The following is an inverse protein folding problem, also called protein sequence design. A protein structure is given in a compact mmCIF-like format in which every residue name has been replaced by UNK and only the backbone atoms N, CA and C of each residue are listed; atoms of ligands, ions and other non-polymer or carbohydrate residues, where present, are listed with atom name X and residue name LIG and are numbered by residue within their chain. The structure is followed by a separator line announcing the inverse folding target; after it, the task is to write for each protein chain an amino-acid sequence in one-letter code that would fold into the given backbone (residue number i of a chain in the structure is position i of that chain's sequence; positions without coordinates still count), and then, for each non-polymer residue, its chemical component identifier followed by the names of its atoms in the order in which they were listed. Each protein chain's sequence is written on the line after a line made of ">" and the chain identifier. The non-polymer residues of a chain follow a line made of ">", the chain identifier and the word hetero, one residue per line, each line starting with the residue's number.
data_IF_146264877487
#
_entry.id   IF_146264877487
#
_cell.length_a   1.000
_cell.length_b   1.000
_cell.length_c   1.000
_cell.angle_alpha   90.00
_cell.angle_beta   90.00
_cell.angle_gamma   90.00
#
_symmetry.space_group_name_H-M   'P 1'
#
loop_
_entity.id
_entity.type
_entity.pdbx_description
1 polymer ?
#
# COMPACT_ATOMS: atom_id res chain seq x y z
N UNK A 1 -62.13 27.49 -7.30
CA UNK A 1 -60.61 28.23 -7.18
C UNK A 1 -60.17 28.42 -5.63
N UNK A 2 -60.40 27.57 -4.96
CA UNK A 2 -60.08 27.61 -3.62
C UNK A 2 -59.64 26.90 -2.54
N UNK A 3 -58.97 25.81 -3.62
CA UNK A 3 -58.80 24.44 -2.45
C UNK A 3 -57.00 24.45 -2.30
N UNK A 4 -56.44 25.15 -3.11
CA UNK A 4 -54.65 25.07 -3.18
C UNK A 4 -53.83 25.24 -2.23
N UNK A 5 -54.73 26.40 -0.95
CA UNK A 5 -53.93 27.18 -0.35
C UNK A 5 -53.46 26.54 1.06
N UNK A 6 -54.42 25.58 0.93
CA UNK A 6 -54.59 24.99 2.46
C UNK A 6 -53.34 23.75 2.82
N UNK A 7 -52.75 22.81 1.54
CA UNK A 7 -51.78 22.02 1.66
C UNK A 7 -50.32 22.41 1.57
N UNK A 8 -49.99 23.69 1.12
CA UNK A 8 -48.64 24.06 0.80
C UNK A 8 -48.15 24.67 2.00
N UNK A 9 -48.62 24.90 3.10
CA UNK A 9 -48.26 25.31 4.27
C UNK A 9 -47.91 24.45 5.48
N UNK A 10 -48.90 23.07 5.68
CA UNK A 10 -48.67 22.06 6.22
C UNK A 10 -47.56 21.42 5.48
N UNK A 11 -47.48 21.17 4.46
CA UNK A 11 -46.06 20.50 3.90
C UNK A 11 -44.52 21.27 4.20
N UNK A 12 -44.73 22.21 4.05
CA UNK A 12 -43.34 23.56 4.53
C UNK A 12 -43.13 23.41 6.11
N UNK A 13 -43.89 22.95 7.12
CA UNK A 13 -43.86 22.84 8.69
C UNK A 13 -43.56 21.49 8.41
N UNK A 14 -43.95 20.38 7.66
CA UNK A 14 -43.31 19.31 8.07
C UNK A 14 -42.27 19.33 7.77
N UNK A 15 -41.62 19.73 5.89
CA UNK A 15 -40.57 19.75 5.76
C UNK A 15 -39.20 21.30 6.54
N UNK A 16 -39.60 21.86 7.58
CA UNK A 16 -38.71 22.42 8.20
C UNK A 16 -38.44 21.81 9.55
N UNK A 17 -39.58 20.94 10.21
CA UNK A 17 -39.41 20.05 11.18
C UNK A 17 -38.18 19.10 10.71
N UNK A 18 -38.54 18.02 9.60
CA UNK A 18 -36.95 17.12 9.11
C UNK A 18 -35.98 17.64 9.06
N UNK A 19 -36.05 19.38 8.53
CA UNK A 19 -34.94 19.91 8.41
C UNK A 19 -34.17 20.10 9.63
N UNK A 20 -34.51 20.29 10.59
CA UNK A 20 -34.22 20.67 11.92
C UNK A 20 -33.94 19.84 12.67
N UNK A 21 -34.63 18.49 12.54
CA UNK A 21 -34.07 17.29 13.60
C UNK A 21 -32.86 16.81 12.75
N UNK A 22 -32.80 16.59 11.60
CA UNK A 22 -31.14 15.87 10.73
C UNK A 22 -29.81 17.43 11.12
N UNK A 23 -30.74 18.55 11.06
CA UNK A 23 -29.33 19.37 11.73
C UNK A 23 -28.89 19.15 12.76
N UNK A 24 -29.82 18.91 13.85
CA UNK A 24 -29.66 18.64 15.22
C UNK A 24 -28.89 17.26 15.77
N UNK A 25 -28.92 16.34 14.68
CA UNK A 25 -28.64 15.12 14.78
C UNK A 25 -27.04 15.00 14.68
N UNK A 26 -26.73 15.88 13.75
CA UNK A 26 -25.54 16.51 13.04
C UNK A 26 -24.33 17.00 13.85
N UNK A 27 -25.34 18.06 14.60
CA UNK A 27 -24.65 18.85 15.91
C UNK A 27 -24.23 17.74 17.28
N UNK A 28 -25.25 17.21 17.58
CA UNK A 28 -25.13 15.88 18.64
C UNK A 28 -23.82 15.03 18.35
N UNK A 29 -23.66 14.41 17.14
CA UNK A 29 -22.86 13.63 16.65
C UNK A 29 -21.52 14.33 16.42
N UNK A 30 -21.15 15.59 15.99
CA UNK A 30 -20.04 16.17 15.72
C UNK A 30 -19.51 16.66 17.70
N UNK A 31 -20.58 17.22 18.90
CA UNK A 31 -20.17 17.18 19.65
C UNK A 31 -19.51 15.88 20.65
N UNK A 32 -20.33 15.11 20.15
CA UNK A 32 -19.97 13.37 20.24
C UNK A 32 -18.54 13.05 20.03
N UNK A 33 -18.35 13.51 18.72
CA UNK A 33 -16.74 13.22 18.24
C UNK A 33 -15.60 13.76 18.83
N UNK A 34 -16.14 14.98 18.96
CA UNK A 34 -15.46 16.27 20.16
C UNK A 34 -15.19 15.82 21.35
N UNK A 35 -15.85 15.29 21.80
CA UNK A 35 -15.96 14.60 23.72
C UNK A 35 -14.59 13.49 23.30
N UNK A 36 -15.48 12.63 22.46
CA UNK A 36 -14.47 11.34 22.26
C UNK A 36 -13.00 11.32 21.94
N UNK A 37 -12.91 12.82 21.31
CA UNK A 37 -11.28 12.95 20.44
C UNK A 37 -10.94 13.86 21.81
N UNK A 38 -11.55 14.61 22.83
CA UNK A 38 -10.93 15.01 23.86
C UNK A 38 -10.66 14.38 24.91
N UNK A 39 -11.30 13.33 25.41
CA UNK A 39 -11.65 11.92 26.11
C UNK A 39 -9.69 11.53 25.90
N UNK A 40 -9.95 10.98 24.23
CA UNK A 40 -8.27 10.31 24.00
C UNK A 40 -7.08 11.37 23.90
N UNK A 41 -6.95 12.37 23.55
CA UNK A 41 -6.55 13.27 23.69
C UNK A 41 -6.13 13.47 25.79
N UNK A 42 -6.44 13.40 26.23
CA UNK A 42 -6.50 13.26 27.71
C UNK A 42 -5.65 12.51 28.00
N UNK A 43 -5.89 11.20 27.60
CA UNK A 43 -5.94 10.07 28.20
C UNK A 43 -4.59 9.51 27.25
N UNK A 44 -4.62 9.33 26.23
CA UNK A 44 -3.26 9.21 25.28
C UNK A 44 -2.42 10.23 24.95
N UNK A 45 -2.70 11.60 25.32
CA UNK A 45 -1.91 12.78 24.34
C UNK A 45 -0.64 13.28 25.13
N UNK A 46 -0.36 12.36 26.41
CA UNK A 46 1.15 12.51 26.84
C UNK A 46 1.96 11.17 26.31
N UNK A 47 1.03 9.97 26.22
CA UNK A 47 2.05 9.12 25.35
C UNK A 47 2.10 8.92 24.03
N UNK A 48 0.79 9.48 23.32
CA UNK A 48 1.11 9.93 22.25
C UNK A 48 1.85 11.17 21.78
N UNK A 49 2.25 11.61 22.49
CA UNK A 49 3.01 12.87 21.94
C UNK A 49 4.50 12.84 20.98
N UNK A 50 4.77 13.58 20.26
CA UNK A 50 5.40 13.62 19.14
C UNK A 50 7.00 12.98 19.83
N UNK A 51 7.37 13.63 21.25
CA UNK A 51 8.62 13.64 21.88
C UNK A 51 8.86 12.31 22.38
N UNK A 52 6.91 11.58 23.12
CA UNK A 52 7.08 10.45 23.43
C UNK A 52 7.07 9.46 22.16
N UNK A 53 6.85 8.67 21.42
CA UNK A 53 6.88 8.61 20.36
C UNK A 53 8.37 8.60 19.44
N UNK A 54 9.09 9.56 18.87
CA UNK A 54 10.25 9.94 19.20
C UNK A 54 11.40 9.23 20.00
N UNK A 55 11.02 9.15 21.02
CA UNK A 55 11.85 8.48 22.20
C UNK A 55 11.72 6.80 21.61
N UNK A 56 10.43 6.73 22.00
CA UNK A 56 10.36 4.89 21.62
C UNK A 56 10.98 4.67 20.30
N UNK A 57 11.04 5.16 19.08
CA UNK A 57 11.59 5.32 18.07
C UNK A 57 12.90 5.06 18.19
N UNK A 58 13.85 6.23 19.05
CA UNK A 58 15.50 5.81 19.45
C UNK A 58 15.73 4.54 19.98
N UNK A 59 14.43 3.95 20.86
CA UNK A 59 14.46 3.00 21.55
C UNK A 59 15.31 1.62 20.44
N UNK A 60 13.67 1.64 20.14
CA UNK A 60 13.59 0.79 18.94
C UNK A 60 15.06 0.11 17.59
N UNK A 61 15.33 1.93 17.40
CA UNK A 61 16.53 1.66 16.64
C UNK A 61 17.87 1.50 17.39
N UNK A 62 18.44 1.96 18.32
CA UNK A 62 19.29 1.13 19.14
C UNK A 62 19.08 -0.34 19.34
N UNK A 63 18.11 -0.86 19.29
CA UNK A 63 17.71 -2.10 19.48
C UNK A 63 17.81 -3.00 17.98
N UNK A 64 17.58 -2.46 17.11
CA UNK A 64 17.73 -3.11 15.82
C UNK A 64 19.29 -3.03 15.31
N UNK A 65 19.82 -1.77 16.07
CA UNK A 65 21.73 -1.53 15.67
C UNK A 65 21.91 -2.87 16.42
N UNK A 66 21.81 -2.87 17.74
CA UNK A 66 22.43 -4.13 18.47
C UNK A 66 22.23 -5.36 18.09
N UNK A 67 20.74 -5.38 17.44
CA UNK A 67 20.21 -6.82 16.92
C UNK A 67 19.94 -7.82 15.47
N UNK A 68 20.39 -6.79 14.20
CA UNK A 68 20.14 -6.72 13.00
C UNK A 68 19.44 -7.56 12.56
N UNK A 69 20.40 -8.67 12.77
CA UNK A 69 19.82 -10.57 12.01
C UNK A 69 18.11 -10.26 12.31
N UNK A 70 18.09 -9.92 13.88
CA UNK A 70 16.44 -10.69 14.27
C UNK A 70 15.48 -9.54 13.70
N UNK A 71 15.42 -8.52 13.68
CA UNK A 71 14.80 -7.10 13.07
C UNK A 71 14.77 -7.45 11.67
N UNK A 72 15.54 -7.48 11.08
CA UNK A 72 15.54 -7.90 9.43
C UNK A 72 14.70 -9.00 9.35
N UNK A 73 15.09 -10.18 10.06
CA UNK A 73 14.23 -11.59 9.87
C UNK A 73 12.76 -10.91 10.57
N UNK A 74 12.31 -10.77 11.49
CA UNK A 74 11.06 -10.02 12.12
C UNK A 74 10.30 -9.33 10.78
N UNK A 75 11.32 -7.94 10.30
CA UNK A 75 10.58 -7.39 9.14
C UNK A 75 9.86 -8.12 7.99
N UNK A 76 11.08 -9.10 7.40
CA UNK A 76 10.82 -10.28 6.46
C UNK A 76 9.77 -10.95 6.23
N UNK A 77 9.19 -12.01 8.09
CA UNK A 77 8.46 -12.36 8.37
C UNK A 77 7.52 -12.00 8.13
N UNK A 78 7.26 -10.43 9.04
CA UNK A 78 5.68 -9.95 8.70
C UNK A 78 5.07 -9.49 7.91
N UNK A 79 6.45 -9.00 6.52
CA UNK A 79 6.00 -8.88 5.63
C UNK A 79 5.40 -10.13 4.54
N UNK A 80 6.07 -11.21 4.94
CA UNK A 80 5.79 -12.39 4.15
C UNK A 80 4.25 -13.04 4.60
N UNK A 81 3.87 -12.52 5.78
CA UNK A 81 2.61 -12.98 6.56
C UNK A 81 1.66 -11.39 5.38
N UNK A 82 2.11 -10.78 5.72
CA UNK A 82 0.74 -9.58 5.41
C UNK A 82 0.52 -9.54 3.90
N UNK A 83 1.26 -10.13 2.91
CA UNK A 83 1.76 -10.07 1.99
C UNK A 83 0.46 -11.67 1.22
N UNK A 84 1.05 -12.54 2.14
CA UNK A 84 0.19 -13.86 2.00
C UNK A 84 -1.30 -13.79 2.70
N UNK A 85 -1.67 -13.48 3.25
CA UNK A 85 -2.85 -12.65 3.56
C UNK A 85 -3.45 -11.79 2.90
N UNK A 86 -2.93 -11.41 1.65
CA UNK A 86 -3.65 -10.19 0.69
C UNK A 86 -3.78 -8.76 1.24
N UNK A 87 -3.42 -8.53 2.41
CA UNK A 87 -3.53 -7.23 3.41
C UNK A 87 -2.96 -6.36 2.59
N UNK A 88 -3.84 -5.02 1.92
CA UNK A 88 -2.94 -4.19 1.33
C UNK A 88 -2.31 -2.83 1.93
N UNK A 89 -1.66 -3.46 2.85
CA UNK A 89 -0.37 -2.81 3.38
C UNK A 89 1.15 -2.76 2.74
N UNK A 90 1.51 -3.42 1.53
CA UNK A 90 2.84 -3.49 0.95
C UNK A 90 3.61 -2.49 1.13
N UNK A 91 2.84 -1.31 0.91
CA UNK A 91 3.08 -0.15 0.45
C UNK A 91 4.30 0.98 1.56
N UNK A 92 3.05 0.97 2.94
CA UNK A 92 3.51 1.33 3.99
C UNK A 92 4.60 0.56 4.46
N UNK A 93 4.29 -0.79 4.43
CA UNK A 93 5.46 -2.14 4.89
C UNK A 93 6.95 -2.21 3.96
N UNK A 94 7.08 -1.81 2.75
CA UNK A 94 7.89 -1.38 2.53
C UNK A 94 8.84 -0.12 2.47
N UNK A 95 8.09 1.01 2.75
CA UNK A 95 8.26 2.23 3.48
C UNK A 95 8.99 2.25 4.70
N UNK A 96 8.38 1.28 5.22
CA UNK A 96 8.89 1.25 7.05
C UNK A 96 10.13 0.56 7.19
N UNK A 97 10.17 -0.73 6.28
CA UNK A 97 11.33 -1.59 6.06
C UNK A 97 12.47 -0.92 5.53
N UNK A 98 12.39 0.17 4.27
CA UNK A 98 13.49 0.88 3.83
C UNK A 98 13.86 2.18 4.69
N UNK A 99 13.11 2.67 5.87
CA UNK A 99 12.91 3.30 6.69
C UNK A 99 14.33 2.96 7.98
N UNK A 100 13.65 1.77 8.14
CA UNK A 100 14.46 0.77 9.61
C UNK A 100 15.71 0.50 8.48
N UNK A 101 16.19 -0.38 7.60
CA UNK A 101 17.10 -0.43 6.92
C UNK A 101 18.17 0.93 7.35
N UNK A 102 17.59 2.20 6.67
CA UNK A 102 18.66 3.24 6.61
C UNK A 102 18.98 3.81 8.10
N UNK A 103 18.20 3.68 8.99
CA UNK A 103 18.34 4.52 10.62
C UNK A 103 18.90 3.02 10.81
N UNK A 104 19.14 1.75 10.49
CA UNK A 104 20.08 0.98 11.21
C UNK A 104 21.57 0.71 10.66
N UNK A 105 21.58 0.81 9.38
CA UNK A 105 22.66 -0.12 8.74
C UNK A 105 23.41 1.24 7.81
N UNK A 106 22.90 2.65 7.92
CA UNK A 106 23.00 3.80 6.83
C UNK A 106 24.44 4.97 8.18
N UNK A 107 24.51 4.79 9.11
CA UNK A 107 25.66 4.96 10.14
C UNK A 107 26.46 4.57 10.24
N UNK A 108 26.62 2.83 9.86
CA UNK A 108 27.89 2.20 9.70
C UNK A 108 28.52 1.90 8.67
N UNK A 109 27.31 1.63 7.43
CA UNK A 109 27.71 0.96 6.66
C UNK A 109 27.75 2.18 5.11
N UNK A 110 26.85 3.42 5.38
CA UNK A 110 26.72 4.29 4.46
C UNK A 110 25.29 4.04 3.57
N UNK A 111 24.92 4.55 3.07
CA UNK A 111 23.33 5.10 2.57
C UNK A 111 23.33 3.83 1.49
N UNK A 112 24.24 3.53 0.64
CA UNK A 112 24.19 2.76 -0.47
C UNK A 112 24.08 0.97 0.11
N UNK A 113 24.81 0.76 1.32
CA UNK A 113 24.56 -0.43 1.38
C UNK A 113 23.27 -0.65 2.08
N UNK A 114 22.91 0.26 2.69
CA UNK A 114 21.45 -0.01 3.46
C UNK A 114 20.72 0.21 2.65
N UNK A 115 20.56 0.69 1.33
CA UNK A 115 19.61 0.47 0.56
C UNK A 115 19.26 -0.54 -0.16
N UNK A 116 20.94 -1.19 -0.40
CA UNK A 116 20.51 -3.10 -1.07
C UNK A 116 20.49 -3.79 -0.28
N UNK A 117 20.37 -3.47 1.13
CA UNK A 117 19.79 -4.44 1.81
C UNK A 117 18.27 -4.40 1.92
N UNK A 118 17.38 -3.42 2.16
CA UNK A 118 16.39 -3.10 2.00
C UNK A 118 15.63 -3.64 0.73
N UNK A 119 16.39 -3.33 -0.28
CA UNK A 119 15.75 -3.36 -1.84
C UNK A 119 15.47 -5.05 -1.79
N UNK A 120 16.25 -5.88 -1.21
CA UNK A 120 17.10 -7.56 -1.18
C UNK A 120 15.76 -7.87 -0.39
N UNK A 121 15.71 -6.84 1.10
CA UNK A 121 14.76 -8.00 1.97
C UNK A 121 13.36 -7.56 1.14
N UNK A 122 12.93 -6.56 0.94
CA UNK A 122 11.47 -6.08 0.45
C UNK A 122 11.35 -7.11 -0.98
N UNK A 123 11.91 -7.11 -1.64
CA UNK A 123 11.75 -8.15 -2.71
C UNK A 123 11.67 -9.34 -2.72
N UNK A 124 12.81 -10.31 -1.97
CA UNK A 124 12.33 -11.50 -1.35
C UNK A 124 11.13 -11.72 -0.36
N UNK A 125 10.88 -10.98 0.34
CA UNK A 125 9.75 -11.18 1.29
C UNK A 125 8.27 -10.63 0.40
N UNK A 126 8.56 -9.99 -0.39
CA UNK A 126 7.10 -9.49 -1.29
C UNK A 126 6.37 -10.86 -1.99
N UNK A 127 7.98 -10.91 -2.86
CA UNK A 127 7.84 -12.18 -3.79
C UNK A 127 7.50 -14.11 -3.13
N UNK A 128 7.89 -13.86 -2.02
CA UNK A 128 7.66 -15.03 -1.11
C UNK A 128 6.00 -15.03 -0.32
N UNK A 129 5.83 -13.88 0.10
CA UNK A 129 4.55 -13.89 0.08
C UNK A 129 3.27 -13.60 -0.90
N UNK A 130 3.50 -13.19 -2.03
CA UNK A 130 3.22 -13.24 -2.82
C UNK A 130 2.93 -14.61 -3.37
N UNK A 131 3.88 -15.20 -3.35
CA UNK A 131 3.73 -16.73 -3.69
C UNK A 131 3.09 -17.76 -2.89
N UNK A 132 2.71 -17.59 -1.30
CA UNK A 132 1.90 -18.18 -0.65
C UNK A 132 0.89 -17.94 -1.07
N UNK A 133 0.61 -16.02 -1.07
CA UNK A 133 -1.25 -16.18 -1.41
C UNK A 133 -1.19 -16.71 -2.75
N UNK A 134 -0.45 -16.77 -3.92
CA UNK A 134 -0.97 -17.75 -5.04
C UNK A 134 -0.73 -18.93 -4.87
N UNK A 135 -0.24 -19.46 -4.05
CA UNK A 135 -0.84 -21.29 -3.43
C UNK A 135 -2.30 -21.66 -2.72
N UNK A 136 -1.91 -20.03 -1.92
CA UNK A 136 -3.40 -20.41 -0.97
C UNK A 136 -4.68 -20.34 -1.73
N UNK A 137 -4.45 -19.50 -2.71
CA UNK A 137 -5.36 -19.46 -3.73
C UNK A 137 -5.81 -20.51 -5.07
N UNK A 138 -4.74 -21.36 -4.96
CA UNK A 138 -4.43 -22.34 -6.09
C UNK A 138 -5.46 -23.49 -4.96
N UNK A 139 -4.69 -23.52 -4.06
CA UNK A 139 -4.90 -25.21 -3.53
C UNK A 139 -5.87 -24.75 -1.91
N UNK A 140 -6.27 -23.82 -1.06
CA UNK A 140 -7.63 -23.81 -0.64
C UNK A 140 -8.29 -22.97 -0.51
N UNK A 141 -8.38 -21.84 -1.54
CA UNK A 141 -9.14 -20.84 -1.56
C UNK A 141 -9.78 -21.02 -3.16
N UNK A 142 -9.51 -21.82 -3.98
CA UNK A 142 -9.85 -22.02 -5.61
C UNK A 142 -11.70 -20.94 -5.49
N UNK A 143 -12.58 -21.79 -5.21
CA UNK A 143 -13.44 -21.58 -5.17
C UNK A 143 -14.19 -20.27 -4.83
N UNK A 144 -14.02 -19.91 -3.63
CA UNK A 144 -14.12 -18.56 -3.02
C UNK A 144 -13.16 -17.02 -4.27
N UNK A 145 -12.16 -17.79 -4.70
CA UNK A 145 -11.94 -16.71 -5.35
C UNK A 145 -12.19 -16.48 -6.93
N UNK A 146 -12.72 -17.81 -7.58
CA UNK A 146 -13.44 -17.96 -8.36
C UNK A 146 -14.47 -17.21 -8.63
N UNK A 147 -15.60 -17.48 -7.37
CA UNK A 147 -16.79 -16.91 -7.30
C UNK A 147 -17.24 -15.89 -7.44
N UNK A 148 -15.66 -15.16 -6.62
CA UNK A 148 -15.45 -13.36 -6.96
C UNK A 148 -15.15 -13.07 -8.05
N UNK A 149 -13.93 -13.42 -8.88
CA UNK A 149 -13.02 -13.35 -9.87
C UNK A 149 -13.71 -13.72 -11.01
N UNK A 150 -14.40 -14.58 -11.11
CA UNK A 150 -14.19 -15.72 -12.26
C UNK A 150 -14.96 -14.90 -13.84
N UNK A 151 -15.55 -14.23 -13.80
CA UNK A 151 -15.74 -13.22 -15.43
C UNK A 151 -14.52 -12.75 -15.23
N UNK A 152 -13.71 -12.48 -14.31
CA UNK A 152 -12.56 -11.26 -14.86
C UNK A 152 -11.22 -12.93 -15.02
N UNK A 153 -11.57 -13.63 -14.61
CA UNK A 153 -10.40 -15.01 -14.98
C UNK A 153 -9.98 -15.14 -16.60
N UNK A 154 -11.55 -15.17 -16.80
CA UNK A 154 -11.38 -15.27 -18.26
C UNK A 154 -9.91 -14.70 -19.34
N UNK A 155 -10.48 -13.60 -19.59
CA UNK A 155 -9.59 -12.16 -19.93
C UNK A 155 -7.57 -12.77 -19.01
N UNK A 156 -7.94 -12.56 -17.58
CA UNK A 156 -6.59 -13.25 -17.16
C UNK A 156 -6.19 -14.72 -18.06
N UNK A 157 -6.59 -15.41 -18.56
CA UNK A 157 -6.19 -16.61 -19.26
C UNK A 157 -5.95 -16.63 -20.64
N UNK A 158 -6.62 -15.71 -20.99
CA UNK A 158 -6.70 -15.18 -22.58
C UNK A 158 -5.05 -14.62 -22.49
N UNK A 159 -5.11 -13.87 -21.86
CA UNK A 159 -4.01 -12.84 -21.85
C UNK A 159 -2.25 -13.59 -21.22
N UNK A 160 -2.91 -14.87 -20.51
CA UNK A 160 -1.38 -15.40 -20.00
C UNK A 160 -1.06 -16.24 -21.31
N UNK A 161 -2.32 -16.95 -21.73
CA UNK A 161 -1.80 -18.01 -23.04
C UNK A 161 -1.34 -17.01 -23.99
N UNK A 162 -1.77 -15.86 -24.43
CA UNK A 162 -1.17 -14.88 -25.48
C UNK A 162 0.50 -14.30 -25.67
N UNK A 163 0.41 -14.13 -24.10
CA UNK A 163 2.04 -13.38 -23.72
C UNK A 163 2.67 -13.98 -22.70
N UNK A 164 2.41 -14.82 -21.87
CA UNK A 164 3.26 -16.17 -21.12
C UNK A 164 3.31 -15.03 -19.92
N UNK A 165 4.58 -15.47 -20.07
CA UNK A 165 5.40 -14.64 -18.64
C UNK A 165 5.57 -13.47 -18.76
N UNK A 166 5.45 -12.57 -19.79
CA UNK A 166 5.86 -11.49 -20.08
C UNK A 166 4.05 -10.83 -19.68
N UNK A 167 3.19 -11.00 -19.95
CA UNK A 167 2.18 -10.44 -19.21
C UNK A 167 1.78 -10.42 -17.68
N UNK A 168 2.66 -11.62 -17.09
CA UNK A 168 2.60 -11.50 -15.32
C UNK A 168 3.76 -10.19 -15.01
N UNK A 169 4.75 -10.39 -15.91
CA UNK A 169 5.79 -9.33 -16.01
C UNK A 169 4.84 -7.71 -16.05
N UNK A 170 4.39 -7.34 -17.28
CA UNK A 170 3.85 -6.45 -17.57
C UNK A 170 2.76 -5.89 -15.99
N UNK A 171 2.02 -6.77 -15.28
CA UNK A 171 1.29 -6.34 -13.99
C UNK A 171 1.68 -5.98 -13.16
N UNK A 172 3.30 -6.82 -13.13
CA UNK A 172 3.96 -6.27 -11.75
C UNK A 172 4.74 -4.82 -12.06
N UNK A 173 4.87 -4.54 -13.29
CA UNK A 173 5.73 -3.32 -13.84
C UNK A 173 4.75 -2.41 -14.02
N UNK A 174 3.80 -2.32 -14.07
CA UNK A 174 2.94 -1.20 -13.91
C UNK A 174 1.43 -1.62 -12.77
N UNK A 175 1.38 -0.58 -12.00
CA UNK A 175 0.27 -1.22 -10.82
C UNK A 175 -1.62 -0.59 -11.21
N UNK A 176 -1.41 -1.16 -12.59
CA UNK A 176 -3.08 -0.92 -13.33
C UNK A 176 -3.68 -1.81 -11.73
N UNK A 177 -3.48 -2.94 -11.34
CA UNK A 177 -3.95 -4.30 -10.52
C UNK A 177 -3.20 -3.90 -9.29
N UNK A 178 -4.09 -4.47 -8.26
CA UNK A 178 -3.86 -3.75 -7.30
C UNK A 178 -2.46 -5.39 -7.07
N UNK A 179 -1.65 -5.33 -6.21
CA UNK A 179 -0.63 -6.47 -5.50
C UNK A 179 -1.57 -7.52 -5.17
N UNK A 180 -2.23 -7.80 -4.22
CA UNK A 180 -2.89 -8.28 -3.63
C UNK A 180 -3.69 -9.31 -4.73
N UNK A 181 -4.24 -8.63 -5.41
CA UNK A 181 -5.69 -9.19 -6.53
C UNK A 181 -4.30 -9.82 -7.72
N UNK A 182 -3.59 -9.62 -8.14
CA UNK A 182 -2.54 -9.98 -8.97
C UNK A 182 -2.21 -11.46 -8.40
N UNK A 183 -1.72 -11.81 -7.28
CA UNK A 183 -1.33 -12.63 -6.40
C UNK A 183 -2.31 -13.88 -6.41
N UNK A 184 -3.63 -13.55 -6.01
CA UNK A 184 -4.60 -14.37 -5.75
C UNK A 184 -5.68 -14.78 -7.36
N UNK A 185 -5.55 -14.43 -8.02
CA UNK A 185 -6.05 -14.30 -9.38
C UNK A 185 -5.24 -15.08 -10.18
N UNK A 186 -3.83 -15.00 -9.97
CA UNK A 186 -2.67 -15.69 -10.91
C UNK A 186 -2.69 -17.28 -9.98
N UNK A 187 -2.69 -17.35 -9.50
CA UNK A 187 -3.24 -18.77 -7.90
C UNK A 187 -4.29 -19.64 -8.99
N UNK A 188 -5.37 -19.20 -9.80
CA UNK A 188 -6.34 -20.00 -10.26
C UNK A 188 -5.68 -20.20 -11.79
N UNK A 189 -4.92 -19.13 -12.18
CA UNK A 189 -4.30 -19.34 -13.54
C UNK A 189 -3.31 -20.72 -13.74
N UNK A 190 -3.34 -21.69 -15.66
CA UNK A 190 -2.11 -22.61 -15.41
C UNK A 190 -0.93 -22.08 -14.74
N UNK A 191 -0.50 -21.10 -14.52
CA UNK A 191 0.96 -20.60 -14.80
C UNK A 191 1.49 -21.20 -13.80
N UNK A 192 2.96 -21.88 -14.05
CA UNK A 192 3.82 -22.55 -13.23
C UNK A 192 4.20 -21.51 -11.53
N UNK A 193 4.24 -22.36 -10.81
CA UNK A 193 4.73 -21.46 -9.50
C UNK A 193 6.20 -20.76 -9.62
N UNK A 194 7.03 -21.68 -10.56
CA UNK A 194 8.69 -21.48 -10.26
C UNK A 194 8.33 -20.37 -11.06
N UNK A 195 7.33 -20.38 -12.36
CA UNK A 195 7.57 -18.66 -13.55
C UNK A 195 7.26 -17.74 -12.37
N UNK A 196 5.84 -18.22 -11.92
CA UNK A 196 5.09 -16.63 -10.88
C UNK A 196 6.34 -16.27 -10.47
N UNK A 197 7.01 -17.00 -9.87
CA UNK A 197 7.81 -16.42 -8.45
C UNK A 197 9.00 -15.67 -9.47
N UNK A 198 9.84 -15.68 -10.16
CA UNK A 198 10.40 -15.48 -10.94
C UNK A 198 10.63 -14.29 -11.65
N UNK A 199 9.60 -14.19 -12.22
CA UNK A 199 9.08 -12.82 -13.06
C UNK A 199 8.61 -11.99 -11.82
N UNK A 200 7.87 -12.80 -11.12
CA UNK A 200 7.52 -11.32 -9.58
C UNK A 200 9.02 -10.97 -9.29
N UNK A 201 9.63 -11.60 -9.07
CA UNK A 201 11.10 -10.89 -8.53
C UNK A 201 11.62 -9.77 -9.47
N UNK A 202 11.81 -10.15 -10.52
CA UNK A 202 12.40 -8.88 -11.97
C UNK A 202 11.14 -7.93 -12.17
N UNK A 203 9.73 -8.28 -12.28
CA UNK A 203 9.09 -7.38 -12.23
C UNK A 203 8.29 -6.43 -11.34
N UNK A 204 9.11 -6.83 -10.35
CA UNK A 204 8.76 -5.69 -9.14
C UNK A 204 9.62 -4.74 -8.40
N UNK A 205 11.28 -6.13 -9.33
CA UNK A 205 12.25 -5.05 -9.07
C UNK A 205 12.52 -3.60 -9.23
N UNK A 206 12.38 -2.88 -10.35
CA UNK A 206 12.20 -1.52 -10.42
C UNK A 206 11.10 -0.67 -9.79
N UNK A 207 9.94 -1.30 -9.45
CA UNK A 207 8.94 -0.40 -8.49
C UNK A 207 9.63 -0.91 -6.97
N UNK A 208 10.46 -1.81 -6.74
CA UNK A 208 10.53 -1.82 -5.05
C UNK A 208 12.01 -1.41 -5.37
N UNK A 209 12.75 -0.55 -6.25
CA UNK A 209 13.73 0.22 -6.26
C UNK A 209 13.37 1.74 -6.16
N UNK A 210 12.04 1.92 -6.50
CA UNK A 210 11.54 3.61 -6.00
C UNK A 210 11.22 3.26 -4.80
N UNK A 211 10.00 2.85 -4.27
CA UNK A 211 9.77 2.71 -3.28
C UNK A 211 10.45 2.79 -2.00
N UNK A 212 11.45 1.70 -2.19
CA UNK A 212 12.71 1.56 -1.33
C UNK A 212 13.52 2.80 -1.02
N UNK A 213 13.87 3.19 -2.27
CA UNK A 213 14.62 4.41 -2.01
C UNK A 213 13.93 6.11 -1.68
N UNK A 214 12.28 5.81 -1.92
CA UNK A 214 11.40 6.76 -1.27
C UNK A 214 11.89 6.75 -0.01
N UNK A 215 11.69 5.67 1.08
CA UNK A 215 11.33 5.12 2.15
C UNK A 215 12.54 5.61 3.13
N UNK A 216 14.36 5.37 2.06
CA UNK A 216 15.53 5.99 2.63
C UNK A 216 15.34 7.31 2.94
N UNK A 217 14.32 8.24 2.31
CA UNK A 217 14.41 9.59 2.48
C UNK A 217 13.29 10.32 3.59
N UNK A 218 12.36 9.18 4.27
CA UNK A 218 11.48 9.65 5.01
C UNK A 218 11.97 10.15 6.05
N UNK A 219 12.02 11.19 6.73
CA UNK A 219 12.27 11.84 7.85
C UNK A 219 11.96 10.75 9.08
N UNK A 220 12.84 10.79 10.08
CA UNK A 220 13.10 9.71 11.58
C UNK A 220 11.79 10.91 12.36
N UNK A 221 10.82 10.10 13.67
CA UNK A 221 10.25 11.24 14.37
C UNK A 221 11.01 11.83 15.26
N UNK A 222 12.27 11.61 15.62
CA UNK A 222 13.67 12.13 16.12
C UNK A 222 14.22 13.46 15.37
N UNK A 223 14.17 13.18 13.33
CA UNK A 223 14.58 14.31 13.29
C UNK A 223 13.38 15.34 12.77
N UNK A 224 12.36 14.97 12.75
CA UNK A 224 11.29 15.86 13.05
C UNK A 224 11.06 16.63 13.99
N UNK A 225 11.33 16.19 15.36
CA UNK A 225 11.59 16.63 16.70
C UNK A 225 12.52 17.37 16.46
N UNK A 226 13.63 17.57 16.28
CA UNK A 226 14.45 18.12 16.42
C UNK A 226 15.07 19.49 15.30
N UNK A 227 14.45 19.04 13.72
CA UNK A 227 14.66 20.07 13.14
C UNK A 227 13.49 20.79 12.53
N UNK A 228 12.21 20.82 13.27
CA UNK A 228 11.07 20.82 12.83
C UNK A 228 10.31 20.08 11.78
N UNK A 229 8.44 20.54 11.48
CA UNK A 229 8.30 19.15 10.30
C UNK A 229 8.58 20.34 8.81
N UNK A 230 8.83 21.80 9.08
CA UNK A 230 10.02 22.59 8.03
C UNK A 230 11.07 22.52 8.06
N UNK A 231 11.99 21.91 8.58
CA UNK A 231 13.54 21.49 8.42
C UNK A 231 13.81 19.87 8.02
N UNK A 232 12.66 19.18 7.94
CA UNK A 232 12.95 17.98 7.13
C UNK A 232 12.34 17.64 5.77
N UNK A 233 11.97 18.84 5.37
CA UNK A 233 11.79 19.02 3.84
C UNK A 233 12.79 19.60 3.22
N UNK A 234 13.64 18.44 2.33
CA UNK A 234 14.38 18.71 1.31
C UNK A 234 14.16 18.32 0.33
N UNK A 235 15.53 18.80 -1.28
CA UNK A 235 15.09 18.45 -2.59
C UNK A 235 14.94 16.91 -2.67
N UNK A 236 15.86 16.21 -1.77
CA UNK A 236 15.81 14.75 -2.06
C UNK A 236 14.50 14.01 -1.50
N UNK A 237 13.54 14.27 -0.92
CA UNK A 237 12.47 14.06 -0.40
C UNK A 237 11.67 14.45 -1.28
N UNK A 238 11.55 15.86 -1.39
CA UNK A 238 10.67 15.89 -2.95
C UNK A 238 11.07 15.05 -4.30
N UNK A 239 12.10 14.65 -4.57
CA UNK A 239 13.15 14.20 -5.77
C UNK A 239 11.67 12.38 -5.27
N UNK A 240 12.53 12.50 -4.11
CA UNK A 240 11.97 11.17 -4.04
C UNK A 240 10.11 10.54 -3.67
N UNK A 241 9.25 11.27 -4.05
CA UNK A 241 8.21 11.50 -3.68
C UNK A 241 7.75 11.47 -5.29
N UNK A 242 8.34 12.65 -6.05
CA UNK A 242 7.83 12.91 -7.01
C UNK A 242 8.28 11.64 -8.30
N UNK A 243 9.19 10.68 -7.97
CA UNK A 243 9.73 9.40 -8.45
C UNK A 243 8.39 8.44 -8.19
N UNK A 244 8.01 8.20 -6.88
CA UNK A 244 6.88 7.32 -6.49
C UNK A 244 5.74 7.71 -7.38
N UNK A 245 5.71 8.76 -7.98
CA UNK A 245 4.71 9.61 -8.50
C UNK A 245 4.65 9.43 -9.69
N UNK A 246 5.82 9.39 -10.60
CA UNK A 246 5.81 9.63 -11.91
C UNK A 246 6.69 8.57 -12.23
N UNK A 247 6.70 7.35 -11.32
CA UNK A 247 7.08 6.13 -12.00
C UNK A 247 6.52 5.57 -12.42
N UNK A 248 4.80 5.01 -11.53
CA UNK A 248 4.12 4.52 -12.49
C UNK A 248 3.19 4.94 -14.12
N UNK A 249 3.26 6.24 -14.26
CA UNK A 249 3.35 6.36 -15.53
C UNK A 249 4.46 6.61 -16.22
N UNK A 250 5.50 6.44 -16.13
CA UNK A 250 6.56 5.73 -16.72
C UNK A 250 6.82 4.52 -16.87
N UNK A 251 6.30 3.93 -16.29
CA UNK A 251 6.34 2.38 -16.70
C UNK A 251 5.30 2.03 -17.23
N UNK A 252 3.76 2.59 -17.27
CA UNK A 252 2.81 2.79 -18.30
C UNK A 252 3.13 2.80 -19.64
N UNK A 253 4.08 4.05 -19.77
CA UNK A 253 4.19 4.77 -21.11
C UNK A 253 5.53 3.54 -21.89
N UNK A 254 6.08 3.53 -21.12
CA UNK A 254 7.43 2.17 -21.65
C UNK A 254 6.66 0.96 -21.90
N UNK A 255 5.95 0.28 -21.49
CA UNK A 255 5.15 -0.93 -21.58
C UNK A 255 3.85 -0.81 -22.64
N UNK A 256 3.35 0.53 -22.92
CA UNK A 256 2.58 0.20 -23.93
C UNK A 256 3.56 0.65 -25.51
N UNK A 257 5.16 0.57 -25.72
CA UNK A 257 5.65 0.44 -26.60
C UNK A 257 5.92 -1.14 -26.67
N UNK A 258 6.00 -1.80 -25.98
CA UNK A 258 6.23 -2.58 -25.87
C UNK A 258 5.26 -4.29 -26.03
N UNK A 259 4.11 -3.97 -26.06
CA UNK A 259 2.79 -4.31 -26.14
C UNK A 259 3.02 -5.09 -27.48
N UNK A 260 2.02 -6.26 -27.45
CA UNK A 260 2.46 -6.67 -28.75
C UNK A 260 0.73 -5.92 -29.63
N UNK A 261 0.59 -5.90 -31.29
CA UNK A 261 -0.49 -5.41 -31.29
C UNK A 261 -1.62 -6.24 -31.17
N UNK A 262 -2.88 -5.49 -30.82
CA UNK A 262 -3.70 -6.40 -30.88
C UNK A 262 -3.92 -7.17 -32.05
N UNK A 263 -5.08 -8.33 -32.57
CA UNK A 263 -5.27 -9.12 -33.59
C UNK A 263 -6.11 -7.74 -34.04
N UNK A 264 -6.27 -8.15 -35.72
CA UNK A 264 -6.91 -7.67 -36.47
C UNK A 264 -8.39 -8.11 -35.86
N UNK A 265 -9.47 -7.41 -36.09
CA UNK A 265 -11.17 -7.95 -36.00
C UNK A 265 -11.35 -8.52 -36.61
N UNK A 266 -11.16 -9.72 -37.57
CA UNK A 266 -11.15 -9.80 -38.84
C UNK A 266 -13.09 -10.69 -38.56
N UNK A 267 -13.73 -9.37 -38.78
CA UNK A 267 -14.89 -8.95 -39.18
C UNK A 267 -15.77 -10.40 -40.05
#
# INVERSE_FOLDING_TARGET
>A
MSDDVHDDSVSRVAERSKTRGRFSQKLIFLGLLAAVGGVLYWQLGETLSLNSLAAKEGELLESAQAHPVIVLSAAFLMYVVITAFAIPAATVFTLGIALLCDKTFEPEYGSSVALLIAIVLVNFASTTGATLSFLMSRYLLRDLIQNKFGNRLQKFNEALEREGAFYLFSLRLIPVVPFFVINLVMGLTPIRVRTFWWVSQVGMLAGTCVYVFAGTRIPSLKEIVDKGAGGVLDFELFAAFALLGLFPLAAKKIMSRFRPPAPEQTT
#
